data_IF_551872632301
#
_entry.id   IF_551872632301
#
_cell.length_a   1.000
_cell.length_b   1.000
_cell.length_c   1.000
_cell.angle_alpha   90.00
_cell.angle_beta   90.00
_cell.angle_gamma   90.00
#
_symmetry.space_group_name_H-M   'P 1'
#
loop_
_entity.id
_entity.type
_entity.pdbx_description
1 polymer ?
#
# COMPACT_ATOMS: atom_id res chain seq x y z
N UNK A 1 9.00 3.59 -22.45
CA UNK A 1 9.08 2.39 -22.05
C UNK A 1 9.61 1.81 -20.40
N UNK A 2 9.94 3.43 -20.51
CA UNK A 2 10.05 3.69 -18.54
C UNK A 2 8.83 3.88 -17.71
N UNK A 3 7.45 3.83 -18.35
CA UNK A 3 6.44 3.71 -17.57
C UNK A 3 5.92 2.78 -17.10
N UNK A 4 6.16 1.48 -17.71
CA UNK A 4 6.08 0.46 -16.76
C UNK A 4 7.07 -0.58 -15.83
N UNK A 5 8.01 0.28 -16.22
CA UNK A 5 9.54 -0.64 -15.10
C UNK A 5 8.68 0.64 -13.94
N UNK A 6 8.88 1.59 -14.28
CA UNK A 6 8.71 2.99 -13.19
C UNK A 6 7.05 1.96 -12.35
N UNK A 7 5.87 1.68 -13.18
CA UNK A 7 5.00 1.31 -12.37
C UNK A 7 5.11 -0.35 -11.31
N UNK A 8 6.14 -0.95 -12.16
CA UNK A 8 6.18 -2.19 -11.56
C UNK A 8 7.03 -1.67 -10.23
N UNK A 9 8.02 -0.98 -10.03
CA UNK A 9 8.81 -0.54 -9.14
C UNK A 9 8.15 0.41 -7.83
N UNK A 10 7.03 0.81 -8.40
CA UNK A 10 6.22 1.48 -7.69
C UNK A 10 5.09 0.71 -6.67
N UNK A 11 4.51 -0.66 -7.62
CA UNK A 11 3.85 -1.60 -7.17
C UNK A 11 4.49 -2.20 -5.91
N UNK A 12 5.53 -2.84 -6.28
CA UNK A 12 6.25 -3.43 -5.39
C UNK A 12 6.64 -2.89 -4.37
N UNK A 13 7.16 -1.40 -4.03
CA UNK A 13 7.04 -0.51 -3.26
C UNK A 13 6.01 -0.54 -2.31
N UNK A 14 4.74 -0.37 -3.21
CA UNK A 14 3.44 -0.10 -2.12
C UNK A 14 2.79 -1.45 -1.75
N UNK A 15 3.28 -2.55 -2.53
CA UNK A 15 3.14 -4.10 -1.86
C UNK A 15 3.76 -4.13 -0.48
N UNK A 16 5.31 -3.69 -0.25
CA UNK A 16 6.08 -4.13 1.11
C UNK A 16 5.75 -2.76 2.02
N UNK A 17 5.09 -1.89 1.45
CA UNK A 17 4.73 -1.20 2.71
C UNK A 17 3.51 -1.24 3.27
N UNK A 18 2.79 -1.58 2.28
CA UNK A 18 1.33 -2.45 2.79
C UNK A 18 1.60 -3.63 3.63
N UNK A 19 2.45 -4.43 3.40
CA UNK A 19 3.01 -5.29 4.53
C UNK A 19 3.37 -5.03 5.57
N UNK A 20 3.92 -3.74 5.40
CA UNK A 20 4.46 -3.42 7.28
C UNK A 20 3.54 -3.13 8.30
N UNK A 21 2.65 -2.29 7.31
CA UNK A 21 1.44 -1.70 8.37
C UNK A 21 0.59 -2.90 9.10
N UNK A 22 0.21 -4.31 7.70
CA UNK A 22 0.01 -4.83 7.81
C UNK A 22 0.29 -6.15 9.28
N UNK A 23 1.96 -6.21 9.46
CA UNK A 23 2.17 -7.03 10.09
C UNK A 23 2.15 -5.87 11.76
N UNK A 24 2.18 -4.79 11.69
CA UNK A 24 2.77 -3.98 12.71
C UNK A 24 1.48 -4.28 13.80
N UNK A 25 2.06 -4.68 14.96
CA UNK A 25 1.32 -4.76 15.90
C UNK A 25 0.58 -3.74 16.23
N UNK A 26 -0.92 -4.04 17.10
CA UNK A 26 -1.81 -3.27 17.42
C UNK A 26 -2.28 -3.28 18.44
N UNK A 27 -1.72 -3.99 19.45
CA UNK A 27 -1.61 -4.20 21.04
C UNK A 27 -1.16 -2.61 21.12
N UNK A 28 -1.87 -1.78 22.13
CA UNK A 28 -1.19 -0.75 22.67
C UNK A 28 -0.93 0.41 22.30
N UNK A 29 -1.97 -0.07 20.77
CA UNK A 29 -2.38 1.49 20.12
C UNK A 29 -3.62 2.18 20.55
N UNK A 30 -3.81 3.55 20.32
CA UNK A 30 -5.20 4.09 20.56
C UNK A 30 -6.08 4.38 19.63
N UNK A 31 -7.18 4.40 19.55
CA UNK A 31 -7.95 4.33 18.86
C UNK A 31 -7.95 5.07 17.73
N UNK A 32 -7.16 6.60 17.80
CA UNK A 32 -6.58 7.57 16.65
C UNK A 32 -5.45 6.82 15.96
N UNK A 33 -4.56 6.30 16.50
CA UNK A 33 -3.21 5.39 15.73
C UNK A 33 -3.52 4.22 15.00
N UNK A 34 -4.65 3.31 15.41
CA UNK A 34 -5.50 2.17 14.51
C UNK A 34 -6.05 2.84 13.22
N UNK A 35 -6.74 4.08 13.88
CA UNK A 35 -7.63 4.53 12.26
C UNK A 35 -6.77 5.05 11.06
N UNK A 36 -5.25 5.64 12.11
CA UNK A 36 -4.51 6.59 10.87
C UNK A 36 -4.05 4.92 9.96
N UNK A 37 -3.56 3.51 10.88
CA UNK A 37 -3.08 2.58 10.09
C UNK A 37 -3.85 2.24 8.69
N UNK A 38 -5.27 2.41 9.48
CA UNK A 38 -6.23 1.75 8.55
C UNK A 38 -6.44 2.49 7.46
N UNK A 39 -6.46 3.81 7.41
CA UNK A 39 -6.44 4.91 6.57
C UNK A 39 -5.27 4.95 5.43
N UNK A 40 -4.20 4.41 6.31
CA UNK A 40 -2.65 4.40 5.31
C UNK A 40 -2.81 3.20 4.14
N UNK A 41 -3.13 1.98 5.19
CA UNK A 41 -3.54 0.56 4.43
C UNK A 41 -4.60 0.63 3.10
N UNK A 42 -5.60 1.75 3.19
CA UNK A 42 -7.00 1.61 2.46
C UNK A 42 -6.65 2.39 0.85
N UNK A 43 -5.68 3.62 1.71
CA UNK A 43 -4.66 4.52 0.41
C UNK A 43 -3.74 3.35 -0.16
N UNK A 44 -2.80 2.63 0.10
CA UNK A 44 -2.30 1.47 -0.20
C UNK A 44 -2.61 0.57 -1.30
N UNK A 45 -3.82 0.30 -0.83
CA UNK A 45 -4.34 -1.02 -1.89
C UNK A 45 -5.11 -0.42 -2.99
N UNK A 46 -5.11 1.22 -3.05
CA UNK A 46 -6.21 1.63 -3.83
C UNK A 46 -5.20 1.56 -4.94
N UNK A 47 -3.80 2.07 -4.63
CA UNK A 47 -2.65 2.59 -5.14
C UNK A 47 -2.26 1.14 -6.02
N UNK A 48 -2.00 0.13 -5.18
CA UNK A 48 -2.06 -0.91 -5.91
C UNK A 48 -2.73 -1.64 -6.90
N UNK A 49 -4.01 -1.08 -6.66
CA UNK A 49 -5.09 -1.56 -7.55
C UNK A 49 -5.07 -1.13 -8.64
N UNK A 50 -4.55 0.50 -8.63
CA UNK A 50 -4.68 1.19 -9.97
C UNK A 50 -3.15 0.87 -10.91
N UNK A 51 -1.86 0.36 -10.53
CA UNK A 51 -0.71 0.30 -10.87
C UNK A 51 -1.20 -1.20 -11.26
N UNK A 52 -2.02 -1.61 -10.86
CA UNK A 52 -2.00 -3.52 -11.29
C UNK A 52 -2.86 -3.19 -12.74
N UNK A 53 -4.10 -1.85 -13.00
CA UNK A 53 -4.89 -2.19 -13.51
C UNK A 53 -3.89 -1.53 -14.89
N UNK A 54 -2.93 0.06 -14.11
CA UNK A 54 -1.88 -0.06 -15.95
C UNK A 54 -1.31 -0.83 -16.22
N UNK A 55 -0.95 -1.80 -15.51
CA UNK A 55 0.39 -2.82 -16.22
C UNK A 55 -0.52 -3.92 -16.32
N UNK A 56 -1.79 -4.26 -16.51
CA UNK A 56 -2.19 -5.80 -16.62
C UNK A 56 -3.45 -5.34 -17.51
N UNK A 57 -4.23 -4.19 -17.12
CA UNK A 57 -5.63 -4.25 -17.86
C UNK A 57 -5.33 -3.08 -18.52
#
# INVERSE_FOLDING_TARGET
MTDKVQAKQDLEFCSTELSKYQNLSRAGLTRNELLAIDGIMIKLKERIKNLRFTLYG
#
